data_IF_973978743895
#
_entry.id   IF_973978743895
#
_cell.length_a   1.000
_cell.length_b   1.000
_cell.length_c   1.000
_cell.angle_alpha   90.00
_cell.angle_beta   90.00
_cell.angle_gamma   90.00
#
_symmetry.space_group_name_H-M   'P 1'
#
loop_
_entity.id
_entity.type
_entity.pdbx_description
1 polymer ?
#
# COMPACT_ATOMS: atom_id res chain seq x y z
N UNK A 1 4.04 -1.89 14.38
CA UNK A 1 4.71 -0.97 13.25
C UNK A 1 3.31 -1.42 12.20
N UNK A 2 2.57 -0.69 12.42
CA UNK A 2 1.35 -0.88 11.39
C UNK A 2 1.61 0.06 10.27
N UNK A 3 0.52 -0.34 8.78
CA UNK A 3 1.13 0.32 7.50
C UNK A 3 1.18 2.45 8.35
N UNK A 4 0.69 2.70 9.06
CA UNK A 4 0.79 4.01 9.28
C UNK A 4 1.94 4.43 10.18
N UNK A 5 2.01 3.39 11.45
CA UNK A 5 3.38 3.61 11.49
C UNK A 5 5.04 3.72 11.04
N UNK A 6 4.53 3.13 10.09
CA UNK A 6 5.82 2.88 8.66
C UNK A 6 5.67 3.97 7.96
N UNK A 7 4.63 5.04 7.64
CA UNK A 7 4.51 6.05 6.48
C UNK A 7 4.44 7.02 7.37
N UNK A 8 3.92 7.15 8.45
CA UNK A 8 3.50 8.51 9.39
C UNK A 8 2.32 9.12 9.02
N UNK A 9 1.85 9.82 10.07
CA UNK A 9 0.39 9.99 10.11
C UNK A 9 0.56 11.90 9.85
N UNK A 10 -0.31 12.52 9.41
CA UNK A 10 -0.35 13.79 9.08
C UNK A 10 -1.76 14.47 9.65
N UNK A 11 -1.78 15.11 10.49
CA UNK A 11 -3.07 15.30 11.27
C UNK A 11 -4.05 16.45 10.09
N UNK A 12 -3.96 16.48 9.12
CA UNK A 12 -4.52 17.22 7.92
C UNK A 12 -5.29 16.36 7.13
N UNK A 13 -4.67 15.08 7.52
CA UNK A 13 -5.41 14.00 6.18
C UNK A 13 -6.58 13.46 6.64
N UNK A 14 -7.26 13.90 5.86
CA UNK A 14 -8.58 12.78 6.36
C UNK A 14 -8.79 11.38 6.30
N UNK A 15 -8.17 10.79 6.13
CA UNK A 15 -7.48 8.92 5.43
C UNK A 15 -6.42 8.94 5.82
N UNK A 16 -6.13 7.69 6.23
CA UNK A 16 -4.90 7.40 7.37
C UNK A 16 -4.01 6.80 6.17
N UNK A 17 -2.49 6.58 5.89
CA UNK A 17 -1.86 5.99 4.61
C UNK A 17 -2.40 4.17 4.36
N UNK A 18 -2.87 3.61 5.72
CA UNK A 18 -3.23 2.42 5.61
C UNK A 18 -4.10 1.97 4.70
N UNK A 19 -5.05 3.21 4.84
CA UNK A 19 -6.46 3.40 4.03
C UNK A 19 -6.80 3.44 2.60
N UNK A 20 -5.76 4.74 2.51
CA UNK A 20 -5.31 4.79 0.89
C UNK A 20 -4.55 3.72 0.31
N UNK A 21 -3.46 2.97 0.74
CA UNK A 21 -2.86 1.41 0.14
C UNK A 21 -4.00 0.54 0.03
N UNK A 22 -4.58 0.42 1.22
CA UNK A 22 -5.42 -0.40 1.62
C UNK A 22 -6.42 -0.24 -0.07
N UNK A 23 -7.37 1.18 -0.60
CA UNK A 23 -7.87 1.42 -1.62
C UNK A 23 -7.11 0.81 -3.29
N UNK A 24 -5.84 1.53 -2.83
CA UNK A 24 -4.96 0.94 -4.53
C UNK A 24 -4.98 -0.71 -4.28
N UNK A 25 -5.04 -1.51 -3.47
CA UNK A 25 -4.74 -2.90 -3.69
C UNK A 25 -6.21 -3.33 -3.88
N UNK A 26 -7.26 -2.71 -3.44
CA UNK A 26 -8.69 -2.99 -4.12
C UNK A 26 -8.91 -2.91 -5.47
N UNK A 27 -8.44 -1.44 -5.97
CA UNK A 27 -8.53 -0.85 -7.44
C UNK A 27 -7.25 -1.89 -8.46
N UNK A 28 -6.11 -2.14 -7.48
CA UNK A 28 -5.70 -3.24 -8.20
C UNK A 28 -6.04 -4.82 -8.74
N UNK A 29 -6.88 -5.05 -7.67
CA UNK A 29 -7.59 -6.42 -7.61
C UNK A 29 -9.23 -6.33 -8.38
N UNK A 30 -9.65 -5.60 -8.44
CA UNK A 30 -10.61 -5.39 -9.03
C UNK A 30 -10.70 -4.89 -10.91
N UNK A 31 -11.27 -6.20 -11.73
CA UNK A 31 -11.24 -6.66 -13.06
C UNK A 31 -10.84 -5.06 -14.05
N UNK A 32 -11.05 -3.78 -13.55
CA UNK A 32 -11.36 -2.88 -13.83
C UNK A 32 -10.70 -1.78 -13.11
N UNK A 33 -9.10 -1.62 -13.36
CA UNK A 33 -8.48 -0.82 -12.74
C UNK A 33 -8.66 1.08 -13.09
N UNK A 34 -8.78 1.89 -12.08
CA UNK A 34 -8.68 3.35 -12.35
C UNK A 34 -7.41 3.63 -12.17
N UNK A 35 -7.44 4.79 -13.67
CA UNK A 35 -6.00 5.51 -13.60
C UNK A 35 -6.19 6.59 -11.91
N UNK A 36 -5.36 6.83 -11.34
CA UNK A 36 -5.11 7.54 -10.55
C UNK A 36 -5.90 9.04 -10.27
N UNK A 37 -6.37 9.90 -12.14
CA UNK A 37 -7.11 10.72 -11.96
C UNK A 37 -8.81 10.33 -12.18
N UNK A 38 -8.58 9.01 -12.17
CA UNK A 38 -10.45 8.47 -12.05
C UNK A 38 -10.61 7.64 -10.97
N UNK A 39 -9.50 7.48 -9.10
CA UNK A 39 -9.75 6.84 -8.58
C UNK A 39 -10.66 7.40 -7.68
N UNK A 40 -11.26 8.67 -7.34
CA UNK A 40 -12.28 8.57 -6.51
C UNK A 40 -13.34 8.60 -7.26
N UNK A 41 -13.75 8.65 -8.61
CA UNK A 41 -14.74 8.25 -9.21
C UNK A 41 -14.84 6.54 -9.67
N UNK A 42 -13.87 5.55 -9.74
CA UNK A 42 -13.70 4.71 -8.68
C UNK A 42 -14.46 4.05 -7.51
N UNK A 43 -14.46 5.26 -6.88
CA UNK A 43 -15.30 4.64 -5.30
C UNK A 43 -16.73 5.41 -5.66
N UNK A 44 -16.90 6.18 -6.34
CA UNK A 44 -18.27 6.34 -6.52
C UNK A 44 -19.15 5.59 -6.87
N UNK A 45 -20.15 5.23 -5.94
CA UNK A 45 -21.50 4.28 -5.84
C UNK A 45 -21.05 3.08 -4.91
N UNK A 46 -19.81 3.21 -4.75
CA UNK A 46 -19.00 2.34 -3.67
C UNK A 46 -19.24 2.50 -2.12
N UNK A 47 -20.12 1.20 -1.47
CA UNK A 47 -20.00 0.89 -0.15
C UNK A 47 -18.33 1.68 0.68
N UNK A 48 -17.85 1.97 0.32
CA UNK A 48 -16.49 3.03 1.01
C UNK A 48 -16.41 2.85 2.45
N UNK A 49 -17.58 3.25 2.93
CA UNK A 49 -17.25 3.19 4.83
C UNK A 49 -17.25 1.75 5.32
N UNK A 50 -18.36 0.79 4.22
CA UNK A 50 -17.63 -0.51 4.80
C UNK A 50 -16.48 -1.56 4.33
N UNK A 51 -16.31 -0.88 2.80
CA UNK A 51 -14.91 -1.62 2.56
C UNK A 51 -13.26 -0.88 3.14
N UNK A 52 -13.54 0.45 3.48
CA UNK A 52 -12.35 1.45 3.86
C UNK A 52 -12.17 1.39 5.33
N UNK A 53 -13.13 2.05 6.05
CA UNK A 53 -13.29 1.91 7.38
C UNK A 53 -14.47 2.96 7.58
N UNK A 54 -15.18 3.80 8.68
CA UNK A 54 -15.62 4.85 9.45
C UNK A 54 -15.69 5.70 8.55
N UNK A 55 -16.42 6.68 8.21
CA UNK A 55 -16.23 8.33 7.57
C UNK A 55 -15.42 8.41 6.21
N UNK A 56 -15.01 6.83 5.54
CA UNK A 56 -14.36 7.08 4.31
C UNK A 56 -15.22 7.66 3.59
N UNK A 57 -14.92 8.78 2.47
CA UNK A 57 -15.73 8.53 1.87
C UNK A 57 -14.94 8.85 -0.15
N UNK A 58 -15.33 8.63 -0.55
CA UNK A 58 -14.93 8.41 -2.20
C UNK A 58 -13.81 9.83 -2.21
N UNK A 59 -14.32 11.22 -1.99
CA UNK A 59 -13.46 12.42 -2.33
C UNK A 59 -12.23 12.42 -1.65
N UNK A 60 -12.31 11.43 -0.57
CA UNK A 60 -10.96 11.87 0.27
C UNK A 60 -9.81 10.51 -0.60
N UNK A 61 -9.90 9.57 -1.95
CA UNK A 61 -9.44 9.14 -2.38
C UNK A 61 -9.13 9.72 -3.77
N UNK A 62 -8.71 10.93 -3.65
CA UNK A 62 -8.53 12.08 -5.39
C UNK A 62 -6.90 11.78 -5.21
N UNK A 63 -6.66 11.80 -6.57
CA UNK A 63 -5.27 12.30 -7.36
C UNK A 63 -4.05 12.86 -6.52
N UNK A 64 -4.38 13.79 -5.90
CA UNK A 64 -3.19 14.52 -4.87
C UNK A 64 -3.45 13.54 -3.22
N UNK A 65 -4.40 13.27 -3.22
CA UNK A 65 -4.14 12.36 -1.62
C UNK A 65 -3.14 10.51 -2.02
N UNK A 66 -3.76 10.42 -3.20
CA UNK A 66 -3.04 9.10 -3.75
C UNK A 66 -1.19 9.13 -4.07
N UNK A 67 -1.06 10.54 -4.78
CA UNK A 67 0.41 10.92 -5.38
C UNK A 67 0.79 11.25 -3.97
N UNK A 68 0.82 11.80 -3.42
CA UNK A 68 1.66 12.15 -2.05
C UNK A 68 2.19 10.61 -1.11
N UNK A 69 0.80 9.43 -1.15
CA UNK A 69 1.14 8.48 -0.81
C UNK A 69 2.09 7.50 -1.53
N UNK A 70 2.24 7.32 -2.59
CA UNK A 70 3.08 6.80 -3.42
C UNK A 70 4.41 7.16 -3.39
N UNK A 71 4.42 8.94 -3.09
CA UNK A 71 5.59 9.28 -2.33
C UNK A 71 5.95 8.67 -1.33
N UNK A 72 5.31 9.04 -0.44
CA UNK A 72 5.75 8.40 0.94
C UNK A 72 6.36 7.05 0.56
N UNK A 73 5.63 5.61 -0.35
CA UNK A 73 6.16 4.49 0.03
C UNK A 73 7.24 4.49 -1.07
N UNK A 74 7.93 5.24 -1.74
CA UNK A 74 8.84 5.72 -2.44
C UNK A 74 9.99 5.75 -2.04
N UNK A 75 10.04 6.58 -0.78
CA UNK A 75 10.78 7.48 -0.11
C UNK A 75 11.34 6.46 0.84
N UNK A 76 10.12 5.63 1.73
CA UNK A 76 10.68 4.56 3.12
C UNK A 76 11.01 3.34 2.19
N UNK A 77 11.15 2.85 0.87
CA UNK A 77 11.65 2.10 0.18
C UNK A 77 10.43 0.82 0.51
N UNK A 78 9.81 0.64 -1.00
CA UNK A 78 9.24 -1.37 -0.74
C UNK A 78 9.36 -2.43 -0.37
N UNK A 79 10.99 -2.50 -0.28
CA UNK A 79 11.05 -4.00 0.13
C UNK A 79 11.25 -3.61 1.14
N UNK A 80 11.72 -2.84 1.97
CA UNK A 80 11.24 -3.08 3.39
C UNK A 80 10.17 -3.29 4.25
N UNK A 81 8.90 -2.44 3.41
CA UNK A 81 7.66 -2.56 3.71
C UNK A 81 7.05 -4.11 3.37
N UNK A 82 7.67 -4.78 2.50
CA UNK A 82 7.34 -6.15 2.31
C UNK A 82 7.75 -6.85 2.90
N UNK A 83 9.09 -7.32 2.98
CA UNK A 83 9.33 -8.18 4.16
C UNK A 83 8.93 -7.76 5.33
N UNK A 84 8.67 -6.78 6.27
CA UNK A 84 7.85 -6.46 7.32
C UNK A 84 6.38 -7.35 7.14
N UNK A 85 5.79 -6.66 6.29
CA UNK A 85 4.59 -7.47 5.54
C UNK A 85 4.20 -9.15 5.86
N UNK A 86 5.11 -9.68 5.04
CA UNK A 86 6.00 -10.94 4.85
C UNK A 86 6.02 -11.90 6.10
N UNK A 87 6.96 -10.95 7.00
CA UNK A 87 7.05 -12.02 7.99
C UNK A 87 5.34 -11.35 9.47
N UNK A 88 5.08 -10.51 9.06
CA UNK A 88 3.70 -10.62 9.96
C UNK A 88 2.65 -11.48 9.55
N UNK A 89 2.53 -11.60 7.73
CA UNK A 89 1.73 -12.99 7.68
C UNK A 89 2.07 -13.92 8.24
N UNK A 90 3.63 -14.21 8.27
CA UNK A 90 4.04 -15.56 8.44
C UNK A 90 3.72 -15.78 9.98
N UNK A 91 4.18 -14.91 11.08
CA UNK A 91 3.71 -14.38 12.80
C UNK A 91 1.96 -15.20 12.22
N UNK A 92 1.47 -14.44 11.96
CA UNK A 92 -0.46 -14.42 11.95
C UNK A 92 -0.69 -15.81 11.33
N UNK A 93 0.06 -16.63 10.63
CA UNK A 93 -1.01 -17.84 9.96
C UNK A 93 0.03 -18.83 10.84
N UNK A 94 0.93 -18.58 11.38
CA UNK A 94 2.04 -19.79 12.55
C UNK A 94 2.54 -20.50 10.88
N UNK A 95 3.50 -20.00 10.17
CA UNK A 95 4.23 -20.45 9.31
C UNK A 95 5.60 -20.70 9.56
N UNK A 96 5.78 -21.69 9.96
CA UNK A 96 7.51 -22.01 10.11
C UNK A 96 8.10 -21.35 8.46
N UNK A 97 8.92 -20.47 8.86
CA UNK A 97 10.04 -19.94 8.12
C UNK A 97 11.19 -20.73 8.99
N UNK A 98 11.55 -21.69 8.06
CA UNK A 98 12.48 -22.84 8.42
C UNK A 98 13.80 -22.75 7.76
N UNK A 99 14.27 -21.51 6.66
CA UNK A 99 14.77 -21.38 5.71
C UNK A 99 14.74 -19.57 5.42
N UNK A 100 15.48 -18.64 5.55
CA UNK A 100 15.13 -17.50 4.94
C UNK A 100 16.37 -17.34 3.52
N UNK A 101 15.90 -17.68 2.27
CA UNK A 101 16.78 -17.55 0.97
C UNK A 101 16.67 -15.91 0.54
N UNK A 102 18.11 -15.49 0.69
CA UNK A 102 18.36 -14.16 0.41
C UNK A 102 19.12 -14.40 -0.98
N UNK A 103 18.49 -14.43 -1.72
CA UNK A 103 18.88 -14.51 -3.43
C UNK A 103 19.29 -13.04 -3.89
N UNK A 104 20.42 -12.83 -3.72
CA UNK A 104 21.10 -11.21 -3.49
C UNK A 104 21.79 -11.26 -5.48
N UNK A 105 21.13 -11.40 -6.35
CA UNK A 105 21.71 -11.18 -7.49
C UNK A 105 22.52 -10.06 -7.61
N UNK A 106 23.88 -10.50 -7.42
CA UNK A 106 25.04 -9.74 -7.52
C UNK A 106 25.63 -10.10 -9.03
N UNK A 107 25.07 -9.09 -9.97
CA UNK A 107 25.46 -8.87 -11.49
C UNK A 107 26.69 -8.32 -11.66
N UNK A 108 28.04 -8.62 -11.31
CA UNK A 108 29.07 -8.22 -11.77
C UNK A 108 29.17 -8.43 -13.19
N UNK A 109 29.29 -7.07 -14.33
CA UNK A 109 29.33 -7.87 -15.18
C UNK A 109 30.89 -6.88 -15.70
N UNK A 110 31.71 -7.50 -15.66
CA UNK A 110 33.39 -7.24 -16.57
C UNK A 110 33.44 -7.27 -17.79
N UNK A 111 33.33 -5.92 -18.45
CA UNK A 111 33.20 -5.84 -19.68
C UNK A 111 35.27 -5.84 -20.28
N UNK A 112 35.22 -6.46 -21.56
CA UNK A 112 36.50 -6.63 -22.65
C UNK A 112 36.30 -5.10 -23.18
#
# INVERSE_FOLDING_TARGET
MSNNEYLGEDPREKVSSGVVVKAMILNGLGCVSAPLYLFEKFFEGKATEHLLGEEVQAEHLNDDRLGRELEKLYTKGLSQLFILLCMRVAQKYGLKCESAHLDSTSFAVEGE
#
